data_IF_931223639071
#
_entry.id   IF_931223639071
#
_cell.length_a   1.000
_cell.length_b   1.000
_cell.length_c   1.000
_cell.angle_alpha   90.00
_cell.angle_beta   90.00
_cell.angle_gamma   90.00
#
_symmetry.space_group_name_H-M   'P 1'
#
loop_
_entity.id
_entity.type
_entity.pdbx_description
1 polymer ?
#
# COMPACT_ATOMS: atom_id res chain seq x y z
N UNK A 1 3.41 -1.82 4.11
CA UNK A 1 2.57 -2.26 2.91
C UNK A 1 1.70 -0.59 2.82
N UNK A 2 1.26 -0.15 2.55
CA UNK A 2 -0.06 0.57 2.43
C UNK A 2 -1.12 0.74 1.94
N UNK A 3 -2.34 1.14 2.38
CA UNK A 3 -3.64 0.41 1.93
C UNK A 3 -4.77 1.19 2.35
N UNK A 4 -5.70 1.48 1.76
CA UNK A 4 -7.17 2.24 1.56
C UNK A 4 -7.99 1.81 2.83
N UNK A 5 -7.70 1.24 3.11
CA UNK A 5 -8.70 0.43 4.42
C UNK A 5 -10.07 -0.22 3.87
N UNK A 6 -10.19 -0.72 2.59
CA UNK A 6 -11.54 -1.39 2.03
C UNK A 6 -11.49 -3.03 2.15
N UNK A 7 -12.60 -3.49 2.58
CA UNK A 7 -12.65 -4.77 3.12
C UNK A 7 -12.04 -5.84 2.28
N UNK A 8 -12.08 -5.83 0.93
CA UNK A 8 -11.21 -6.32 0.24
C UNK A 8 -9.94 -7.04 0.07
N UNK A 9 -9.40 -6.68 -0.81
CA UNK A 9 -7.71 -6.68 -1.52
C UNK A 9 -7.00 -5.71 -0.54
N UNK A 10 -7.34 -4.93 0.01
CA UNK A 10 -6.92 -4.24 1.14
C UNK A 10 -6.52 -4.74 2.39
N UNK A 11 -7.72 -5.86 3.14
CA UNK A 11 -7.22 -6.16 4.46
C UNK A 11 -6.69 -7.50 3.77
N UNK A 12 -6.90 -8.34 3.03
CA UNK A 12 -5.90 -9.58 2.48
C UNK A 12 -4.24 -9.04 2.70
N UNK A 13 -4.02 -7.63 1.90
CA UNK A 13 -2.34 -6.88 2.41
C UNK A 13 -2.44 -7.02 3.24
N UNK A 14 -2.74 -6.42 4.36
CA UNK A 14 -3.02 -5.74 6.04
C UNK A 14 -2.52 -7.10 6.37
N UNK A 15 -3.10 -7.95 5.99
CA UNK A 15 -3.46 -8.94 7.33
C UNK A 15 -1.66 -10.47 6.52
N UNK A 16 -1.51 -10.13 5.44
CA UNK A 16 -0.19 -10.74 4.96
C UNK A 16 1.09 -10.14 5.01
N UNK A 17 1.13 -8.42 5.35
CA UNK A 17 2.26 -7.98 5.71
C UNK A 17 2.69 -8.00 7.62
N UNK A 18 1.53 -8.09 8.03
CA UNK A 18 1.32 -8.32 9.72
C UNK A 18 2.00 -9.96 9.91
N UNK A 19 1.24 -11.20 9.37
CA UNK A 19 1.77 -12.30 9.41
C UNK A 19 3.14 -12.44 9.14
N UNK A 20 3.66 -11.85 8.11
CA UNK A 20 4.87 -11.83 7.45
C UNK A 20 6.10 -10.98 8.65
N UNK A 21 5.61 -10.31 9.52
CA UNK A 21 6.12 -9.99 10.62
C UNK A 21 6.74 -8.14 10.28
N UNK A 22 5.92 -7.94 9.07
CA UNK A 22 5.72 -6.35 8.67
C UNK A 22 5.28 -5.23 9.00
N UNK A 23 5.24 -3.99 8.73
CA UNK A 23 4.35 -3.35 8.78
C UNK A 23 3.30 -2.73 8.07
N UNK A 24 2.06 -2.20 8.33
CA UNK A 24 1.10 -1.80 7.45
C UNK A 24 0.60 -0.43 7.57
N UNK A 25 0.01 0.64 6.94
CA UNK A 25 -0.12 1.91 7.19
C UNK A 25 -1.72 2.03 6.12
N UNK A 26 -2.96 1.81 7.03
CA UNK A 26 -3.53 1.85 6.28
C UNK A 26 -4.36 3.39 6.48
N UNK A 27 -4.07 4.19 5.29
CA UNK A 27 -4.96 5.29 5.15
C UNK A 27 -6.52 5.65 4.96
N UNK A 28 -7.70 5.86 5.66
CA UNK A 28 -8.30 5.50 5.91
C UNK A 28 -9.76 6.72 5.15
N UNK A 29 -10.69 6.73 4.57
CA UNK A 29 -11.72 7.09 3.92
C UNK A 29 -13.07 7.33 4.74
N UNK A 30 -13.16 6.57 5.40
CA UNK A 30 -13.91 6.41 6.86
C UNK A 30 -13.76 6.80 8.67
N UNK A 31 -14.54 5.48 9.19
CA UNK A 31 -14.43 5.74 10.26
C UNK A 31 -13.42 5.37 11.03
N UNK A 32 -12.33 6.31 11.76
CA UNK A 32 -10.71 6.13 11.68
C UNK A 32 -11.07 5.65 13.41
N UNK A 33 -11.95 5.74 14.10
CA UNK A 33 -12.15 5.56 15.55
C UNK A 33 -12.55 4.01 15.65
N UNK A 34 -13.68 3.83 14.72
CA UNK A 34 -14.10 2.34 14.84
C UNK A 34 -13.40 1.35 14.32
N UNK A 35 -12.76 1.32 13.23
CA UNK A 35 -11.36 0.81 12.50
C UNK A 35 -10.35 1.05 13.61
N UNK A 36 -9.91 1.85 14.57
CA UNK A 36 -8.69 1.57 15.63
C UNK A 36 -8.85 0.68 16.80
N UNK A 37 -10.62 0.35 17.33
CA UNK A 37 -11.20 0.02 17.94
C UNK A 37 -11.26 -1.60 17.41
N UNK A 38 -10.99 -1.96 16.26
CA UNK A 38 -11.16 -3.27 16.22
C UNK A 38 -10.12 -4.18 16.48
N UNK A 39 -10.51 -5.56 17.00
CA UNK A 39 -9.42 -6.48 17.79
C UNK A 39 -7.80 -6.48 17.06
N UNK A 40 -8.20 -6.64 15.97
CA UNK A 40 -6.98 -7.41 14.89
C UNK A 40 -6.02 -5.76 15.25
N UNK A 41 -6.97 -4.43 14.89
CA UNK A 41 -6.07 -3.25 14.45
C UNK A 41 -5.81 -3.13 15.93
N UNK A 42 -6.43 -3.45 16.99
CA UNK A 42 -5.64 -2.80 18.53
C UNK A 42 -4.46 -3.37 18.63
N UNK A 43 -4.34 -4.85 18.35
CA UNK A 43 -3.41 -5.78 18.64
C UNK A 43 -2.02 -5.31 17.46
N UNK A 44 -1.96 -5.19 16.76
CA UNK A 44 -1.09 -4.75 15.42
C UNK A 44 -0.50 -3.23 15.27
N UNK A 45 -1.50 -2.18 16.00
CA UNK A 45 -1.01 -0.62 16.98
C UNK A 45 -0.40 -0.68 17.76
N UNK A 46 -0.98 -1.59 19.05
CA UNK A 46 0.11 -1.81 20.58
C UNK A 46 1.27 -2.60 20.07
N UNK A 47 1.29 -3.12 19.09
CA UNK A 47 2.65 -3.74 18.67
C UNK A 47 3.76 -2.92 17.83
N UNK A 48 3.03 -1.97 17.27
CA UNK A 48 3.59 -1.04 16.58
C UNK A 48 4.23 -1.46 14.94
N UNK A 49 3.16 -2.25 14.95
CA UNK A 49 3.54 -2.44 13.34
C UNK A 49 1.77 -2.13 11.89
N UNK A 50 1.43 -1.30 12.81
CA UNK A 50 -0.29 -0.86 12.31
C UNK A 50 -0.72 0.61 12.21
N UNK A 51 -0.31 1.63 11.34
CA UNK A 51 -0.77 3.23 11.76
C UNK A 51 -2.30 3.02 10.64
N UNK A 52 -3.21 3.70 11.64
CA UNK A 52 -3.88 4.48 10.50
C UNK A 52 -4.00 5.42 11.28
N UNK A 53 -4.56 6.26 9.58
CA UNK A 53 -4.17 7.65 9.48
C UNK A 53 -5.71 8.28 8.27
N UNK A 54 -6.48 8.89 8.69
CA UNK A 54 -7.01 9.03 7.89
C UNK A 54 -7.53 11.34 7.74
N UNK A 55 -7.43 11.64 6.47
CA UNK A 55 -7.63 13.19 6.47
C UNK A 55 -9.45 13.72 6.83
N UNK A 56 -9.60 12.54 7.07
CA UNK A 56 -11.45 13.39 7.70
C UNK A 56 -11.69 12.68 9.24
N UNK A 57 -12.80 13.77 9.37
CA UNK A 57 -13.14 13.28 11.16
C UNK A 57 -13.19 12.17 11.50
N UNK A 58 -12.52 11.69 13.11
CA UNK A 58 -12.14 10.48 13.38
C UNK A 58 -13.81 9.23 13.20
N UNK A 59 -14.70 10.31 13.18
CA UNK A 59 -16.17 9.30 13.01
C UNK A 59 -16.85 9.20 11.41
N UNK A 60 -16.54 9.72 10.84
CA UNK A 60 -16.60 10.23 8.90
C UNK A 60 -17.68 8.92 8.71
N UNK A 61 -18.77 9.39 7.90
CA UNK A 61 -19.10 8.08 7.18
C UNK A 61 -18.16 7.93 5.87
N UNK A 62 -17.95 6.61 5.48
CA UNK A 62 -17.38 6.12 4.56
C UNK A 62 -18.25 6.51 3.41
N UNK A 63 -17.60 7.59 2.24
CA UNK A 63 -18.34 7.73 0.86
C UNK A 63 -17.74 6.85 -0.08
N UNK A 64 -17.74 6.84 -1.43
CA UNK A 64 -17.16 6.82 -2.15
C UNK A 64 -16.17 7.75 -2.99
N UNK A 65 -16.44 9.03 -2.98
CA UNK A 65 -16.08 10.09 -3.20
C UNK A 65 -14.79 10.49 -2.40
N UNK A 66 -15.06 10.43 -0.64
CA UNK A 66 -13.94 9.65 0.05
C UNK A 66 -13.03 9.15 -0.45
N UNK A 67 -13.03 7.80 -0.43
CA UNK A 67 -12.24 6.68 -0.92
C UNK A 67 -11.24 6.95 -1.94
N UNK A 68 -11.89 7.91 -3.11
CA UNK A 68 -11.48 8.05 -4.11
C UNK A 68 -10.34 9.40 -4.23
N UNK A 69 -10.94 10.21 -3.32
CA UNK A 69 -10.21 11.40 -3.15
C UNK A 69 -8.75 11.06 -2.02
N UNK A 70 -8.79 10.55 -1.05
CA UNK A 70 -7.90 9.74 -0.35
C UNK A 70 -6.53 9.22 -1.41
N UNK A 71 -7.44 8.68 -2.04
CA UNK A 71 -6.30 7.44 -2.92
C UNK A 71 -4.74 8.54 -3.17
N UNK A 72 -5.04 9.67 -3.35
CA UNK A 72 -3.82 10.77 -3.31
C UNK A 72 -2.77 10.66 -2.45
N UNK A 73 -3.27 10.53 -1.18
CA UNK A 73 -2.22 9.79 -0.01
C UNK A 73 -1.45 8.68 0.01
N UNK A 74 -2.20 7.53 -0.47
CA UNK A 74 -1.73 6.18 -0.52
C UNK A 74 -0.53 6.40 -1.65
N UNK A 75 -0.69 7.20 -2.48
CA UNK A 75 0.32 7.10 -3.51
C UNK A 75 1.62 8.00 -3.19
N UNK A 76 0.83 8.84 -2.54
CA UNK A 76 2.17 10.26 -1.94
C UNK A 76 2.86 9.56 -0.68
N UNK A 77 2.53 8.53 0.00
CA UNK A 77 3.27 7.75 0.93
C UNK A 77 4.16 6.46 0.61
N UNK A 78 3.53 6.30 -0.64
CA UNK A 78 4.30 4.93 -1.33
C UNK A 78 5.69 5.44 -1.81
N UNK A 79 6.82 4.13 -1.90
CA UNK A 79 7.72 4.87 -2.99
C UNK A 79 6.99 3.75 -4.39
N UNK A 80 5.99 2.95 -4.14
CA UNK A 80 5.85 1.90 -5.27
C UNK A 80 4.47 1.76 -5.61
N UNK A 81 3.62 1.93 -6.55
CA UNK A 81 2.08 1.09 -6.52
C UNK A 81 1.85 -0.26 -7.03
N UNK A 82 1.76 -0.98 -6.55
CA UNK A 82 0.97 -2.18 -7.13
C UNK A 82 -0.75 -2.04 -6.84
N UNK A 83 -1.12 -2.32 -8.57
CA UNK A 83 -2.36 -3.22 -8.70
C UNK A 83 -2.65 -4.03 -9.53
N UNK A 84 -3.10 -4.59 -8.14
CA UNK A 84 -3.49 -5.95 -8.61
C UNK A 84 -4.55 -6.19 -9.27
N UNK A 85 -6.16 -5.65 -9.57
CA UNK A 85 -7.36 -5.92 -10.37
C UNK A 85 -7.53 -4.53 -10.59
N UNK A 86 -8.34 -3.94 -11.53
CA UNK A 86 -8.38 -2.64 -11.84
C UNK A 86 -9.66 -2.70 -13.10
N UNK A 87 -10.71 -2.22 -13.33
CA UNK A 87 -11.93 -2.46 -14.09
C UNK A 87 -11.55 -1.25 -15.11
N UNK A 88 -12.05 -1.34 -16.22
CA UNK A 88 -11.82 -0.48 -17.37
C UNK A 88 -12.46 0.65 -17.11
N UNK A 89 -12.15 1.90 -16.95
CA UNK A 89 -12.97 3.62 -16.68
C UNK A 89 -13.48 3.35 -15.40
N UNK A 90 -13.66 2.63 -14.95
CA UNK A 90 -14.92 2.88 -13.73
C UNK A 90 -13.48 2.27 -12.45
N UNK A 91 -14.62 2.66 -11.03
CA UNK A 91 -13.62 2.45 -9.89
C UNK A 91 -12.77 2.83 -9.15
N UNK A 92 -12.31 3.38 -8.01
CA UNK A 92 -11.42 3.91 -7.26
C UNK A 92 -10.33 3.31 -7.70
N UNK A 93 -9.78 2.13 -7.98
CA UNK A 93 -8.18 1.81 -8.03
C UNK A 93 -7.98 2.63 -9.63
N UNK A 94 -8.83 2.33 -10.55
CA UNK A 94 -8.69 2.68 -11.83
C UNK A 94 -8.50 4.09 -12.02
N UNK A 95 -9.31 4.72 -11.26
CA UNK A 95 -9.21 6.30 -11.16
C UNK A 95 -7.73 6.47 -10.73
N UNK A 96 -7.57 6.09 -9.19
CA UNK A 96 -6.62 6.42 -8.51
C UNK A 96 -5.15 6.18 -9.37
N UNK A 97 -4.88 5.09 -10.17
CA UNK A 97 -3.82 4.18 -10.71
C UNK A 97 -3.61 5.49 -11.86
N UNK A 98 -4.83 5.99 -12.93
CA UNK A 98 -4.52 6.46 -13.80
C UNK A 98 -4.26 8.08 -13.22
N UNK A 99 -4.92 8.94 -12.44
CA UNK A 99 -4.76 10.03 -12.24
C UNK A 99 -3.08 10.07 -11.30
N UNK A 100 -2.68 8.74 -10.83
CA UNK A 100 -0.95 8.93 -10.80
C UNK A 100 -0.25 8.89 -11.64
N UNK A 101 -0.51 7.97 -12.78
CA UNK A 101 0.50 8.20 -13.80
C UNK A 101 0.49 9.50 -14.91
N UNK A 102 -0.55 10.09 -14.83
CA UNK A 102 -0.78 11.44 -15.49
C UNK A 102 0.07 12.61 -14.92
N UNK A 103 0.53 12.24 -13.49
CA UNK A 103 1.27 13.25 -12.54
C UNK A 103 2.60 13.49 -13.45
N UNK A 104 3.17 14.95 -13.52
CA UNK A 104 4.83 15.08 -13.69
C UNK A 104 5.42 14.25 -12.70
N UNK A 105 5.50 14.21 -11.46
CA UNK A 105 6.52 13.25 -10.90
C UNK A 105 5.09 12.51 -10.13
N UNK A 106 5.02 11.57 -11.09
CA UNK A 106 4.38 10.07 -11.24
C UNK A 106 5.64 8.97 -10.45
N UNK A 107 5.00 8.11 -9.40
CA UNK A 107 5.66 7.14 -8.71
C UNK A 107 5.41 5.79 -9.77
N UNK A 108 6.59 4.93 -9.80
CA UNK A 108 6.42 3.61 -10.47
C UNK A 108 4.90 2.93 -10.17
N UNK A 109 4.10 2.95 -11.13
CA UNK A 109 2.92 1.45 -10.50
C UNK A 109 3.25 0.30 -11.52
N UNK A 110 3.20 -0.47 -10.58
CA UNK A 110 3.00 -2.42 -11.29
C UNK A 110 2.04 -2.94 -11.49
N UNK A 111 1.52 -3.46 -12.27
CA UNK A 111 0.34 -3.68 -12.68
C UNK A 111 0.29 -5.99 -12.74
N UNK A 112 -0.30 -6.21 -11.41
CA UNK A 112 -0.04 -7.85 -11.93
C UNK A 112 -0.68 -7.80 -13.38
N UNK A 113 0.28 -9.21 -13.72
CA UNK A 113 -0.26 -9.39 -15.35
C UNK A 113 -0.28 -10.73 -15.22
N UNK A 114 -0.59 -11.74 -16.10
CA UNK A 114 -0.89 -13.37 -16.15
C UNK A 114 -2.57 -13.63 -17.08
N UNK A 115 -2.26 -14.89 -17.03
CA UNK A 115 -3.98 -15.65 -17.02
C UNK A 115 -5.09 -14.58 -16.35
N UNK A 116 -6.28 -14.22 -16.76
CA UNK A 116 -7.59 -14.20 -16.33
C UNK A 116 -7.23 -12.64 -15.53
N UNK A 117 -6.46 -11.61 -15.91
CA UNK A 117 -6.27 -10.32 -15.81
C UNK A 117 -7.51 -9.19 -16.30
N UNK A 118 -8.08 -8.14 -15.84
CA UNK A 118 -8.92 -7.39 -16.19
C UNK A 118 -8.84 -6.27 -17.47
N UNK A 119 -9.33 -6.31 -17.92
CA UNK A 119 -9.62 -5.33 -19.41
C UNK A 119 -8.57 -3.98 -18.63
N UNK A 120 -8.52 -3.50 -17.49
CA UNK A 120 -8.62 -1.84 -16.75
C UNK A 120 -6.31 -2.33 -16.37
N UNK A 121 -6.48 -3.72 -15.79
CA UNK A 121 -5.20 -4.02 -15.76
C UNK A 121 -4.06 -4.10 -17.07
N UNK A 122 -5.06 -4.50 -18.38
CA UNK A 122 -3.92 -4.11 -19.92
C UNK A 122 -4.06 -2.41 -19.94
N UNK A 123 -4.80 -1.96 -19.60
CA UNK A 123 -5.35 -0.54 -20.30
C UNK A 123 -4.10 0.57 -19.34
N UNK A 124 -4.10 -0.11 -18.15
CA UNK A 124 -2.96 0.48 -17.22
C UNK A 124 -1.75 0.66 -17.57
N UNK A 125 -1.43 -0.94 -18.46
CA UNK A 125 0.31 -1.21 -18.97
C UNK A 125 0.13 0.31 -20.04
N UNK A 126 -0.44 0.17 -21.36
CA UNK A 126 -0.63 0.95 -22.29
C UNK A 126 -0.77 2.27 -21.70
N UNK A 127 -0.79 2.66 -20.93
CA UNK A 127 -1.03 4.08 -19.87
C UNK A 127 0.31 4.29 -19.38
N UNK A 128 1.53 3.21 -19.57
CA UNK A 128 3.23 4.09 -18.83
C UNK A 128 3.20 2.98 -17.46
N UNK A 129 2.02 2.38 -17.18
CA UNK A 129 2.29 1.41 -15.95
C UNK A 129 3.47 0.08 -16.35
N UNK A 130 4.10 -0.49 -15.54
CA UNK A 130 5.11 -1.39 -15.24
C UNK A 130 4.51 -2.68 -15.01
N UNK A 131 4.89 -3.65 -16.06
CA UNK A 131 3.91 -4.85 -15.34
C UNK A 131 5.14 -5.89 -14.46
N UNK A 132 4.37 -6.29 -13.15
CA UNK A 132 4.60 -6.68 -11.96
C UNK A 132 5.74 -7.85 -12.09
N UNK A 133 6.96 -7.48 -11.92
CA UNK A 133 8.14 -8.57 -12.06
C UNK A 133 8.26 -10.19 -11.70
N UNK A 134 7.08 -10.30 -10.85
CA UNK A 134 6.62 -11.34 -9.94
C UNK A 134 7.67 -11.71 -8.77
N UNK A 135 7.49 -12.35 -8.31
CA UNK A 135 8.46 -12.97 -6.78
C UNK A 135 9.61 -12.96 -6.96
N UNK A 136 9.90 -14.09 -7.81
CA UNK A 136 10.98 -14.90 -8.62
C UNK A 136 11.91 -13.98 -8.60
N UNK A 137 11.85 -13.05 -9.58
CA UNK A 137 12.54 -12.03 -9.85
C UNK A 137 13.45 -11.17 -9.32
N UNK A 138 12.67 -10.84 -8.07
CA UNK A 138 12.44 -10.12 -6.50
C UNK A 138 13.78 -10.68 -5.78
N UNK A 139 13.33 -11.79 -5.68
CA UNK A 139 14.05 -12.38 -4.63
C UNK A 139 14.81 -13.49 -5.04
N UNK A 140 14.87 -13.47 -6.32
CA UNK A 140 15.64 -15.04 -6.68
C UNK A 140 15.02 -16.49 -6.05
N UNK A 141 15.46 -17.61 -6.64
CA UNK A 141 14.88 -18.59 -6.25
C UNK A 141 15.48 -19.11 -4.90
N UNK A 142 14.81 -18.20 -4.01
CA UNK A 142 15.17 -18.66 -2.49
C UNK A 142 13.87 -19.08 -1.90
N UNK A 143 13.79 -20.48 -2.44
CA UNK A 143 12.86 -21.36 -1.99
C UNK A 143 13.61 -22.12 -1.20
N UNK A 144 14.26 -21.74 0.15
CA UNK A 144 14.64 -22.07 1.15
C UNK A 144 13.14 -22.19 1.87
N UNK A 145 12.81 -23.72 2.69
CA UNK A 145 12.13 -24.25 3.28
C UNK A 145 12.63 -24.11 4.83
N UNK A 146 13.26 -22.95 5.13
CA UNK A 146 13.55 -22.82 6.28
C UNK A 146 13.12 -21.19 7.37
N UNK A 147 12.19 -21.29 8.16
CA UNK A 147 11.31 -20.21 8.65
C UNK A 147 12.44 -19.33 9.52
N UNK A 148 13.73 -19.76 9.92
CA UNK A 148 14.59 -18.59 10.75
C UNK A 148 15.55 -18.03 9.60
N UNK A 149 15.48 -18.09 8.64
CA UNK A 149 15.72 -17.31 7.17
C UNK A 149 15.93 -15.60 7.30
N UNK A 150 14.12 -15.23 8.05
CA UNK A 150 14.03 -14.13 7.61
C UNK A 150 14.75 -12.83 7.96
N UNK A 151 15.07 -13.14 8.80
CA UNK A 151 16.03 -12.60 9.99
C UNK A 151 17.06 -11.46 9.51
N UNK A 152 17.80 -11.81 7.95
CA UNK A 152 18.47 -10.62 7.46
C UNK A 152 18.22 -10.43 6.38
N UNK A 153 17.62 -9.16 6.18
CA UNK A 153 17.35 -8.18 5.31
C UNK A 153 18.91 -7.78 5.14
N UNK A 154 19.36 -7.45 3.99
CA UNK A 154 20.21 -6.45 3.89
C UNK A 154 19.75 -5.47 4.61
N UNK A 155 20.39 -4.19 5.39
CA UNK A 155 20.58 -2.77 5.73
C UNK A 155 20.50 -2.36 4.28
N UNK A 156 18.97 -1.75 4.08
CA UNK A 156 18.80 -0.73 3.27
C UNK A 156 18.84 0.48 3.28
N UNK A 157 20.40 0.95 3.28
CA UNK A 157 20.95 1.89 4.08
C UNK A 157 19.98 3.07 4.55
N UNK A 158 20.29 3.61 5.65
CA UNK A 158 19.57 4.93 6.25
C UNK A 158 19.94 5.93 5.49
N UNK A 159 18.86 6.32 5.03
CA UNK A 159 19.00 7.56 4.06
C UNK A 159 19.57 9.20 4.79
N UNK A 160 21.11 9.29 4.28
CA UNK A 160 21.86 10.24 5.03
C UNK A 160 21.02 11.49 5.02
N UNK A 161 20.58 11.96 6.15
CA UNK A 161 19.49 13.29 6.18
C UNK A 161 18.82 13.91 7.00
N UNK A 162 19.02 13.17 8.29
CA UNK A 162 18.02 13.94 9.48
C UNK A 162 19.20 14.20 10.59
N UNK A 163 19.75 14.87 10.31
CA UNK A 163 20.74 15.00 11.58
C UNK A 163 19.94 15.68 12.80
N UNK A 164 20.22 14.76 13.91
CA UNK A 164 20.14 15.24 15.14
C UNK A 164 20.18 16.68 15.21
N UNK A 165 19.18 17.38 15.61
CA UNK A 165 19.18 18.89 15.75
C UNK A 165 18.35 18.50 17.32
N UNK A 166 18.89 18.53 18.59
CA UNK A 166 19.30 18.68 19.99
C UNK A 166 20.48 18.80 20.24
N UNK A 167 20.87 19.79 20.34
CA UNK A 167 21.67 20.53 21.31
C UNK A 167 21.95 22.22 20.97
N UNK A 168 21.99 23.11 21.96
CA UNK A 168 22.41 24.72 22.06
C UNK A 168 21.30 25.23 21.13
N UNK A 169 20.11 25.88 22.43
CA UNK A 169 20.64 26.47 23.40
C UNK A 169 19.77 27.06 24.87
#
# INVERSE_FOLDING_TARGET
VIFGGAGDIDGIAMTAALDAGGIAIGVLAGNLLKKSLARDARNAISSNRLLLVSPYHPNARFTIQSAMKRNRLIYALADYGLVVSAEYKKGGTWIGAMEELTRDNALGIFVRTGANIPLGNRKLLDSGAREWPGIESLFGSRTSKNPEAVKKSPDLGVCPGYGDRSEKV
#
